data_IF_957171004036
#
_entry.id   IF_957171004036
#
_cell.length_a   1.000
_cell.length_b   1.000
_cell.length_c   1.000
_cell.angle_alpha   90.00
_cell.angle_beta   90.00
_cell.angle_gamma   90.00
#
_symmetry.space_group_name_H-M   'P 1'
#
loop_
_entity.id
_entity.type
_entity.pdbx_description
1 polymer ?
#
# COMPACT_ATOMS: atom_id res chain seq x y z
N UNK A 1 -2.18 -0.58 -11.75
CA UNK A 1 -1.00 -1.61 -11.87
C UNK A 1 -1.82 -3.28 -11.83
N UNK A 2 -2.25 -3.40 -12.78
CA UNK A 2 -3.23 -5.14 -13.00
C UNK A 2 -2.69 -5.00 -14.56
N UNK A 3 -2.73 -6.60 -14.81
CA UNK A 3 -2.18 -6.89 -15.81
C UNK A 3 -3.55 -7.11 -16.20
N UNK A 4 -3.41 -6.91 -18.24
CA UNK A 4 -4.43 -7.49 -18.93
C UNK A 4 -5.11 -8.87 -18.39
N UNK A 5 -5.27 -9.70 -17.67
CA UNK A 5 -5.78 -10.80 -17.44
C UNK A 5 -6.39 -10.57 -15.80
N UNK A 6 -6.37 -9.45 -15.18
CA UNK A 6 -7.40 -8.59 -14.51
C UNK A 6 -5.85 -9.06 -12.92
N UNK A 7 -4.95 -9.58 -12.72
CA UNK A 7 -3.87 -10.14 -11.57
C UNK A 7 -3.19 -8.91 -11.41
N UNK A 8 -2.35 -8.76 -10.40
CA UNK A 8 -1.31 -8.06 -10.06
C UNK A 8 -0.31 -8.16 -11.00
N UNK A 9 0.36 -6.88 -11.46
CA UNK A 9 1.16 -6.80 -12.36
C UNK A 9 2.66 -7.02 -11.68
N UNK A 10 2.97 -7.52 -10.95
CA UNK A 10 4.02 -8.23 -9.69
C UNK A 10 3.55 -9.31 -8.90
N UNK A 11 4.97 -10.09 -8.37
CA UNK A 11 4.67 -11.02 -7.49
C UNK A 11 4.55 -10.64 -5.99
N UNK A 12 3.49 -10.63 -5.48
CA UNK A 12 3.29 -10.17 -4.27
C UNK A 12 4.33 -10.67 -2.91
N UNK A 13 4.59 -12.10 -3.15
CA UNK A 13 5.69 -12.98 -2.43
C UNK A 13 7.05 -12.44 -2.52
N UNK A 14 7.24 -12.63 -4.08
CA UNK A 14 8.28 -11.96 -4.52
C UNK A 14 9.09 -10.49 -3.70
N UNK A 15 7.83 -9.77 -3.86
CA UNK A 15 8.13 -8.29 -3.28
C UNK A 15 8.53 -8.25 -1.67
N UNK A 16 7.84 -9.20 -1.05
CA UNK A 16 7.71 -9.51 0.44
C UNK A 16 9.21 -9.43 0.74
N UNK A 17 9.12 -10.66 0.15
CA UNK A 17 10.48 -11.41 0.61
C UNK A 17 11.92 -10.51 -0.14
N UNK A 18 11.77 -9.64 -0.97
CA UNK A 18 13.09 -8.87 -1.20
C UNK A 18 13.14 -8.07 0.02
N UNK A 19 11.93 -7.03 0.17
CA UNK A 19 11.88 -6.24 1.03
C UNK A 19 12.26 -6.38 2.78
N UNK A 20 11.97 -7.46 3.21
CA UNK A 20 12.56 -7.91 4.69
C UNK A 20 13.75 -8.42 4.70
N UNK A 21 14.18 -9.58 3.77
CA UNK A 21 15.87 -9.80 3.68
C UNK A 21 16.92 -8.84 3.02
N UNK A 22 16.84 -8.39 1.89
CA UNK A 22 17.40 -7.59 1.51
C UNK A 22 17.53 -6.06 1.29
N UNK A 23 16.44 -5.36 1.53
CA UNK A 23 16.17 -3.63 1.65
C UNK A 23 16.27 -3.67 2.98
N UNK A 24 15.86 -4.47 4.03
CA UNK A 24 16.13 -4.27 5.73
C UNK A 24 17.48 -3.86 6.41
N UNK A 25 17.62 -3.04 7.24
CA UNK A 25 18.81 -2.32 7.77
C UNK A 25 18.78 -2.94 9.50
N UNK A 26 19.83 -3.89 9.72
CA UNK A 26 19.73 -4.85 10.89
C UNK A 26 19.64 -3.01 12.19
N UNK A 27 20.00 -2.19 11.76
CA UNK A 27 20.13 -0.83 12.90
C UNK A 27 18.46 0.23 12.39
N UNK A 28 17.53 -0.07 11.54
CA UNK A 28 16.15 -0.28 11.26
C UNK A 28 16.43 0.88 10.06
N UNK A 29 15.40 1.39 9.55
CA UNK A 29 14.88 1.78 7.86
C UNK A 29 15.54 0.74 6.68
N UNK A 30 15.02 0.90 5.76
CA UNK A 30 15.19 0.63 4.78
C UNK A 30 16.11 0.73 3.43
N UNK A 31 16.34 0.35 2.42
CA UNK A 31 18.06 0.70 2.04
C UNK A 31 17.21 0.15 0.46
N UNK A 32 17.77 0.56 -0.87
CA UNK A 32 17.72 0.22 -2.08
C UNK A 32 17.77 -1.28 -2.40
N UNK A 33 18.91 -1.75 -2.13
CA UNK A 33 19.63 -3.42 -2.39
C UNK A 33 20.80 -3.15 -1.14
N UNK A 34 21.52 -4.30 -0.75
CA UNK A 34 21.97 -4.63 0.56
C UNK A 34 23.35 -3.82 0.60
N UNK A 35 24.15 -3.14 -0.76
CA UNK A 35 25.25 -2.67 -0.20
C UNK A 35 25.06 -1.01 -0.25
N UNK A 36 23.56 -0.82 -0.22
CA UNK A 36 23.49 1.04 -0.06
C UNK A 36 23.34 1.02 1.44
N UNK A 37 23.40 2.37 1.97
CA UNK A 37 23.01 2.64 2.92
C UNK A 37 21.08 3.21 3.17
N UNK A 38 20.70 2.78 3.96
CA UNK A 38 19.44 3.33 4.22
C UNK A 38 18.77 4.78 4.38
N UNK A 39 17.97 5.31 3.82
CA UNK A 39 17.50 6.39 3.82
C UNK A 39 15.67 6.48 3.56
N UNK A 40 15.32 7.54 3.85
CA UNK A 40 13.92 7.96 4.45
C UNK A 40 13.25 7.81 2.76
N UNK A 41 13.93 7.94 1.38
CA UNK A 41 13.21 7.91 0.27
C UNK A 41 12.96 6.39 0.53
N UNK A 42 13.61 5.51 0.36
CA UNK A 42 13.54 3.66 0.13
C UNK A 42 13.01 3.30 1.36
N UNK A 43 12.91 3.80 3.01
CA UNK A 43 12.42 3.28 3.91
C UNK A 43 10.77 3.46 3.38
N UNK A 44 10.33 4.81 3.14
CA UNK A 44 8.84 5.19 2.75
C UNK A 44 8.01 3.99 1.78
N UNK A 45 8.85 4.14 0.98
CA UNK A 45 8.41 3.62 -0.17
C UNK A 45 8.47 1.83 -0.34
N UNK A 46 9.51 1.48 0.34
CA UNK A 46 9.31 0.37 0.60
C UNK A 46 8.53 -0.76 1.41
N UNK A 47 7.91 0.00 2.58
CA UNK A 47 7.24 0.19 3.46
C UNK A 47 5.75 0.23 2.79
N UNK A 48 5.38 1.35 1.75
CA UNK A 48 4.35 1.54 0.65
C UNK A 48 4.14 0.15 -0.29
N UNK A 49 5.10 -0.22 -0.90
CA UNK A 49 5.06 -2.10 -1.41
C UNK A 49 5.35 -2.79 -0.27
N UNK A 50 5.63 -2.81 0.70
CA UNK A 50 5.26 -4.02 1.26
C UNK A 50 3.71 -3.86 1.80
N UNK A 51 3.50 -2.98 2.45
CA UNK A 51 1.44 -2.44 2.80
C UNK A 51 0.82 -3.09 0.99
N UNK A 52 0.95 -2.65 -0.01
CA UNK A 52 0.46 -2.89 -1.11
C UNK A 52 1.05 -4.31 -1.30
N UNK A 53 1.62 -5.29 -1.30
CA UNK A 53 1.62 -6.76 -1.18
C UNK A 53 1.21 -7.15 -0.38
N UNK A 54 0.99 -6.69 0.85
CA UNK A 54 -0.02 -7.36 2.00
C UNK A 54 -1.70 -7.78 1.60
N UNK A 55 -2.00 -6.26 1.50
CA UNK A 55 -3.40 -5.95 1.66
C UNK A 55 -4.04 -5.65 0.19
N UNK A 56 -3.41 -5.52 -0.67
CA UNK A 56 -4.25 -5.53 -1.82
C UNK A 56 -4.44 -6.72 -2.77
N UNK A 57 -6.12 -6.97 -2.03
CA UNK A 57 -6.72 -7.75 -2.85
C UNK A 57 -7.79 -7.55 -3.94
N UNK A 58 -7.85 -8.06 -4.86
CA UNK A 58 -8.27 -8.34 -6.02
C UNK A 58 -9.75 -8.97 -5.71
N UNK A 59 -11.31 -8.55 -6.35
CA UNK A 59 -12.46 -9.25 -6.03
C UNK A 59 -11.93 -10.25 -7.21
N UNK A 60 -13.31 -11.49 -7.08
CA UNK A 60 -13.45 -12.32 -8.05
C UNK A 60 -13.49 -11.58 -10.08
N UNK A 61 -13.96 -10.53 -9.57
CA UNK A 61 -13.60 -10.06 -11.31
C UNK A 61 -12.43 -9.47 -11.74
N UNK A 62 -11.38 -9.37 -10.86
CA UNK A 62 -9.99 -8.32 -10.79
C UNK A 62 -9.87 -7.24 -10.15
N UNK A 63 -11.25 -6.91 -9.83
CA UNK A 63 -11.14 -5.45 -9.78
C UNK A 63 -10.57 -4.87 -8.24
N UNK A 64 -9.68 -3.79 -7.98
CA UNK A 64 -9.85 -3.76 -6.47
C UNK A 64 -10.91 -3.70 -5.36
N UNK A 65 -10.80 -4.08 -4.60
CA UNK A 65 -12.23 -4.01 -3.51
C UNK A 65 -11.57 -2.78 -3.15
N UNK A 66 -12.78 -1.86 -3.19
CA UNK A 66 -13.08 -0.70 -2.83
C UNK A 66 -13.98 -0.73 -1.26
N UNK A 67 -13.69 -0.17 -0.08
CA UNK A 67 -14.43 0.08 0.67
C UNK A 67 -14.07 -0.51 2.14
N UNK A 68 -14.40 0.55 3.59
CA UNK A 68 -14.09 0.10 4.79
C UNK A 68 -14.52 -1.59 5.32
N UNK A 69 -14.46 -2.62 4.31
CA UNK A 69 -15.10 -3.50 4.84
C UNK A 69 -13.64 -4.52 5.34
N UNK A 70 -13.71 -4.24 6.73
CA UNK A 70 -12.31 -5.14 6.85
C UNK A 70 -11.97 -6.41 6.43
N UNK A 71 -10.68 -6.11 6.26
CA UNK A 71 -10.10 -7.70 5.37
C UNK A 71 -10.75 -8.86 5.91
N UNK A 72 -11.68 -9.25 4.54
CA UNK A 72 -12.15 -10.47 5.42
C UNK A 72 -10.83 -11.44 4.73
N UNK A 73 -10.35 -11.88 6.07
CA UNK A 73 -9.30 -13.05 6.22
C UNK A 73 -7.78 -13.44 5.37
N UNK A 74 -7.60 -12.36 4.61
CA UNK A 74 -7.04 -12.85 3.73
C UNK A 74 -5.47 -11.42 3.39
N UNK A 75 -5.23 -11.47 4.30
CA UNK A 75 -3.98 -10.51 4.36
C UNK A 75 -3.04 -11.43 3.69
N UNK A 76 -1.89 -11.64 3.00
CA UNK A 76 -0.85 -12.11 2.31
C UNK A 76 -0.09 -11.91 3.14
N UNK A 77 0.84 -12.34 4.62
CA UNK A 77 1.71 -12.00 4.98
C UNK A 77 2.99 -13.04 4.44
N UNK A 78 3.95 -12.44 4.50
CA UNK A 78 5.78 -13.54 4.70
C UNK A 78 6.26 -13.65 5.85
N UNK A 79 6.07 -14.47 5.70
CA UNK A 79 7.03 -15.06 6.98
C UNK A 79 6.07 -14.57 8.21
N UNK A 80 6.78 -14.08 9.62
CA UNK A 80 5.69 -14.41 10.36
C UNK A 80 4.90 -13.19 10.87
N UNK A 81 3.75 -12.98 11.45
CA UNK A 81 2.59 -12.24 11.60
C UNK A 81 3.02 -10.82 12.02
N UNK A 82 4.37 -10.95 12.84
CA UNK A 82 4.61 -9.46 13.10
C UNK A 82 5.35 -8.63 11.83
N UNK A 83 5.39 -9.23 10.72
CA UNK A 83 5.77 -8.89 9.62
C UNK A 83 4.97 -7.77 8.92
N UNK A 84 3.70 -7.97 9.29
CA UNK A 84 2.40 -7.05 8.83
C UNK A 84 2.60 -5.61 9.35
N UNK A 85 2.60 -5.14 7.88
CA UNK A 85 1.97 -3.47 8.07
C UNK A 85 1.09 -2.85 7.93
N UNK A 86 1.04 -1.44 8.45
CA UNK A 86 -0.72 -1.06 8.17
C UNK A 86 -0.79 -0.68 6.87
N UNK A 87 -1.84 -1.27 6.56
CA UNK A 87 -2.61 -0.78 5.05
C UNK A 87 -2.49 0.92 4.69
N UNK A 88 -1.88 0.82 3.81
CA UNK A 88 -1.43 2.16 2.98
C UNK A 88 -2.47 2.13 1.58
N UNK A 89 -2.93 4.00 1.19
CA UNK A 89 -3.88 3.59 -0.02
C UNK A 89 -2.16 3.76 -1.04
N UNK A 90 -2.83 3.14 -1.97
CA UNK A 90 -1.12 3.24 -3.41
C UNK A 90 -1.75 4.42 -4.13
N UNK A 91 -2.86 5.19 -3.54
CA UNK A 91 -3.07 6.87 -4.58
C UNK A 91 -2.65 7.85 -3.66
N UNK A 92 -2.57 8.08 -2.86
CA UNK A 92 -1.71 8.94 -1.54
C UNK A 92 -0.78 8.66 -1.03
N UNK A 93 -0.37 7.53 -0.72
CA UNK A 93 1.08 6.75 -0.51
C UNK A 93 1.36 7.21 1.36
N UNK A 94 0.17 7.24 2.11
CA UNK A 94 -0.83 7.27 3.35
C UNK A 94 -0.98 6.26 4.06
N UNK A 95 -1.69 5.73 4.98
CA UNK A 95 -1.99 4.62 6.28
C UNK A 95 -3.05 5.88 5.98
N UNK A 96 -4.27 4.23 5.73
CA UNK A 96 -5.30 4.31 5.26
C UNK A 96 -6.53 5.04 6.88
N UNK A 97 -5.99 5.06 7.56
CA UNK A 97 -6.26 6.21 9.03
C UNK A 97 -6.10 7.10 8.90
N UNK A 98 -4.93 7.34 8.57
CA UNK A 98 -5.03 8.90 8.36
C UNK A 98 -5.05 9.99 7.27
N UNK A 99 -5.43 8.56 5.82
CA UNK A 99 -6.28 8.99 4.89
C UNK A 99 -7.73 9.93 5.22
N UNK A 100 -8.77 8.56 5.70
CA UNK A 100 -10.00 8.52 6.46
C UNK A 100 -9.72 10.31 7.26
N UNK A 101 -9.19 10.29 8.11
CA UNK A 101 -9.45 11.87 8.65
C UNK A 101 -8.43 12.88 8.37
N UNK A 102 -8.20 12.95 7.31
CA UNK A 102 -7.65 14.12 6.28
C UNK A 102 -8.17 14.51 5.46
N UNK A 103 -9.64 13.78 5.10
CA UNK A 103 -10.89 13.85 4.08
C UNK A 103 -11.61 14.07 4.49
N UNK A 104 -12.02 13.81 5.73
CA UNK A 104 -13.09 14.50 6.73
C UNK A 104 -13.15 15.29 7.68
N UNK A 105 -11.58 16.02 7.94
CA UNK A 105 -10.83 17.14 8.06
C UNK A 105 -11.13 18.22 6.98
N UNK A 106 -11.00 17.95 5.66
CA UNK A 106 -11.08 19.19 4.43
C UNK A 106 -12.44 18.97 3.45
N UNK A 107 -13.12 17.86 4.26
CA UNK A 107 -14.60 17.74 3.44
C UNK A 107 -15.70 18.67 4.04
N UNK A 108 -15.52 18.50 5.78
CA UNK A 108 -16.21 19.18 6.17
C UNK A 108 -16.46 21.02 6.29
N UNK A 109 -15.42 21.12 5.95
CA UNK A 109 -14.49 22.14 5.98
C UNK A 109 -15.04 23.11 4.40
N UNK A 110 -15.33 22.31 3.56
CA UNK A 110 -15.42 22.44 1.79
C UNK A 110 -14.67 22.99 1.25
N UNK A 111 -13.02 22.88 1.84
CA UNK A 111 -12.04 22.59 0.81
C UNK A 111 -11.37 22.25 -0.22
N UNK A 112 -12.27 21.07 -0.28
CA UNK A 112 -11.83 20.19 -1.25
C UNK A 112 -13.00 19.63 -2.28
N UNK A 113 -13.35 19.45 -3.42
CA UNK A 113 -14.42 18.57 -4.18
C UNK A 113 -14.91 17.52 -3.46
N UNK A 114 -15.76 17.11 -4.19
CA UNK A 114 -16.72 16.01 -3.62
C UNK A 114 -15.45 15.01 -4.67
N UNK A 115 -15.54 13.58 -3.50
CA UNK A 115 -14.88 12.41 -4.01
C UNK A 115 -15.27 12.04 -5.28
N UNK A 116 -16.52 12.25 -5.90
CA UNK A 116 -17.24 12.16 -7.45
C UNK A 116 -16.18 12.86 -8.39
N UNK A 117 -16.39 14.30 -7.89
CA UNK A 117 -15.48 14.92 -8.62
C UNK A 117 -13.73 15.23 -9.15
N UNK A 118 -13.36 14.09 -7.94
CA UNK A 118 -12.08 14.05 -8.23
C UNK A 118 -12.13 13.00 -9.39
N UNK A 119 -12.76 11.79 -8.94
CA UNK A 119 -12.95 10.42 -10.18
C UNK A 119 -13.22 11.00 -11.33
N UNK A 120 -13.70 11.96 -11.22
CA UNK A 120 -14.23 12.35 -13.05
C UNK A 120 -12.76 13.47 -13.97
N UNK A 121 -11.86 13.41 -13.36
CA UNK A 121 -11.32 14.78 -13.87
C UNK A 121 -10.06 13.84 -13.92
N UNK A 122 -10.04 12.55 -14.19
CA UNK A 122 -9.20 11.71 -14.20
C UNK A 122 -9.44 10.91 -15.26
N UNK A 123 -10.00 11.29 -16.43
CA UNK A 123 -10.18 10.75 -17.82
C UNK A 123 -9.85 11.60 -18.82
#
# INVERSE_FOLDING_TARGET
>A
VTDSSGGLGFNQRALQRYILHCAQNMTGGLRDKPSKSRDFYHSCYSLSGLSIAQWFDLNESGQPRSGDEAPKKNVYVYGDSDNVVNRTSPIFNITSDKLKFALEYFYRDGMICTHDELLQSEI
#
